data_IF_858200854669
#
_entry.id   IF_858200854669
#
_cell.length_a   1.000
_cell.length_b   1.000
_cell.length_c   1.000
_cell.angle_alpha   90.00
_cell.angle_beta   90.00
_cell.angle_gamma   90.00
#
_symmetry.space_group_name_H-M   'P 1'
#
loop_
_entity.id
_entity.type
_entity.pdbx_description
1 polymer ?
#
# COMPACT_ATOMS: atom_id res chain seq x y z
N UNK A 1 -15.98 65.21 -41.72
CA UNK A 1 -16.64 63.73 -41.51
C UNK A 1 -15.94 62.41 -41.81
N UNK A 2 -15.44 62.88 -43.01
CA UNK A 2 -13.94 61.50 -43.71
C UNK A 2 -12.63 61.69 -42.76
N UNK A 3 -12.14 62.50 -42.03
CA UNK A 3 -11.11 62.26 -41.29
C UNK A 3 -11.37 61.73 -40.27
N UNK A 4 -12.50 61.78 -39.83
CA UNK A 4 -12.29 60.99 -38.18
C UNK A 4 -12.87 59.46 -38.71
N UNK A 5 -13.33 58.95 -39.65
CA UNK A 5 -13.43 57.60 -39.89
C UNK A 5 -12.26 56.92 -40.00
N UNK A 6 -11.36 57.73 -40.86
CA UNK A 6 -9.67 57.53 -40.87
C UNK A 6 -8.97 57.19 -39.96
N UNK A 7 -8.93 58.19 -39.37
CA UNK A 7 -8.13 58.12 -37.63
C UNK A 7 -8.89 57.08 -37.09
N UNK A 8 -9.88 56.84 -36.94
CA UNK A 8 -10.34 55.49 -36.05
C UNK A 8 -10.33 54.33 -36.28
N UNK A 9 -9.75 54.28 -37.79
CA UNK A 9 -9.41 53.22 -38.89
C UNK A 9 -8.08 52.69 -38.05
N UNK A 10 -7.01 53.54 -38.65
CA UNK A 10 -5.78 53.66 -37.94
C UNK A 10 -5.53 53.43 -36.95
N UNK A 11 -6.06 54.16 -35.48
CA UNK A 11 -6.47 53.30 -33.81
C UNK A 11 -6.63 51.71 -33.94
N UNK A 12 -7.86 51.69 -34.89
CA UNK A 12 -8.28 50.31 -34.75
C UNK A 12 -7.11 49.36 -35.19
N UNK A 13 -6.68 49.31 -36.38
CA UNK A 13 -5.27 48.85 -36.70
C UNK A 13 -4.02 48.72 -35.69
N UNK A 14 -3.88 49.86 -35.31
CA UNK A 14 -2.75 49.88 -34.48
C UNK A 14 -3.15 49.33 -33.38
N UNK A 15 -4.14 49.07 -32.59
CA UNK A 15 -4.69 48.55 -31.58
C UNK A 15 -4.54 46.35 -32.06
N UNK A 16 -4.64 46.22 -33.70
CA UNK A 16 -5.22 44.56 -33.73
C UNK A 16 -3.71 44.39 -33.66
N UNK A 17 -2.48 45.30 -34.36
CA UNK A 17 -1.36 44.99 -34.57
C UNK A 17 -0.50 44.94 -33.18
N UNK A 18 -0.45 45.40 -32.18
CA UNK A 18 -0.54 45.09 -30.53
C UNK A 18 -0.64 43.81 -30.07
N UNK A 19 -2.30 43.45 -30.71
CA UNK A 19 -2.74 42.71 -30.43
C UNK A 19 -2.08 41.25 -30.73
N UNK A 20 -1.66 41.23 -31.86
CA UNK A 20 -0.81 40.38 -32.75
C UNK A 20 0.35 40.54 -32.17
N UNK A 21 0.86 41.70 -31.88
CA UNK A 21 2.38 41.18 -31.46
C UNK A 21 2.51 40.93 -30.06
N UNK A 22 1.59 41.09 -29.24
CA UNK A 22 1.62 40.37 -27.90
C UNK A 22 1.83 38.78 -27.49
N UNK A 23 0.38 38.69 -28.86
CA UNK A 23 0.00 36.94 -29.31
C UNK A 23 0.86 36.48 -29.44
N UNK A 24 2.04 36.75 -30.61
CA UNK A 24 3.14 36.24 -30.72
C UNK A 24 4.44 36.34 -30.04
N UNK A 25 4.74 37.43 -29.15
CA UNK A 25 5.32 37.66 -28.36
C UNK A 25 5.12 36.39 -27.26
N UNK A 26 4.04 36.08 -26.64
CA UNK A 26 3.27 35.04 -25.58
C UNK A 26 3.70 33.61 -25.94
N UNK A 27 3.53 33.35 -27.31
CA UNK A 27 3.44 31.82 -28.21
C UNK A 27 5.44 32.10 -28.13
N UNK A 28 6.08 32.69 -28.34
CA UNK A 28 7.80 32.52 -28.22
C UNK A 28 7.59 32.10 -26.79
N UNK A 29 7.46 33.22 -25.83
CA UNK A 29 7.72 33.25 -24.67
C UNK A 29 7.11 30.92 -23.97
N UNK A 30 5.85 30.66 -24.15
CA UNK A 30 5.53 29.59 -24.28
C UNK A 30 6.45 28.66 -25.00
N UNK A 31 6.92 28.57 -26.11
CA UNK A 31 7.59 27.60 -26.55
C UNK A 31 8.86 27.91 -25.65
N UNK A 32 9.86 28.85 -25.84
CA UNK A 32 11.03 28.92 -24.90
C UNK A 32 10.99 28.31 -23.47
N UNK A 33 9.87 28.28 -22.58
CA UNK A 33 9.60 27.93 -21.52
C UNK A 33 9.45 26.22 -21.71
N UNK A 34 8.97 25.85 -22.53
CA UNK A 34 8.45 24.41 -22.98
C UNK A 34 9.75 23.48 -23.38
N UNK A 35 10.51 24.21 -24.16
CA UNK A 35 11.92 23.64 -23.75
C UNK A 35 13.15 23.71 -23.23
N UNK A 36 13.27 24.79 -22.18
CA UNK A 36 13.70 24.77 -20.96
C UNK A 36 13.28 23.54 -20.00
N UNK A 37 12.24 23.54 -20.12
CA UNK A 37 11.01 22.62 -19.45
C UNK A 37 11.86 20.98 -19.85
N UNK A 38 11.51 20.94 -20.75
CA UNK A 38 12.12 19.49 -21.25
C UNK A 38 13.59 19.21 -21.06
N UNK A 39 14.39 20.03 -21.28
CA UNK A 39 16.02 20.20 -21.19
C UNK A 39 16.03 19.90 -19.73
N UNK A 40 15.66 21.08 -18.69
CA UNK A 40 15.61 20.63 -17.29
C UNK A 40 15.13 19.57 -16.41
N UNK A 41 13.44 18.58 -16.94
CA UNK A 41 13.60 17.86 -16.67
C UNK A 41 13.03 16.63 -17.41
N UNK A 42 14.33 15.75 -17.86
CA UNK A 42 14.25 14.33 -18.44
C UNK A 42 12.65 13.79 -18.13
N UNK A 43 12.60 12.62 -18.86
CA UNK A 43 11.22 12.11 -19.19
C UNK A 43 11.14 11.38 -17.47
N UNK A 44 12.60 11.20 -16.28
CA UNK A 44 12.38 10.12 -15.43
C UNK A 44 11.98 11.14 -14.37
N UNK A 45 12.31 12.77 -14.38
CA UNK A 45 12.41 13.23 -13.75
C UNK A 45 10.99 14.60 -13.60
N UNK A 46 10.37 14.32 -14.83
CA UNK A 46 9.08 15.12 -14.74
C UNK A 46 8.07 15.35 -14.31
N UNK A 47 7.92 16.42 -13.22
CA UNK A 47 7.18 16.33 -12.02
C UNK A 47 5.92 15.82 -12.07
N UNK A 48 5.14 16.05 -13.37
CA UNK A 48 4.12 15.53 -13.52
C UNK A 48 3.89 13.71 -13.93
N UNK A 49 4.56 13.46 -14.82
CA UNK A 49 5.30 12.12 -14.51
C UNK A 49 5.43 11.62 -13.23
N UNK A 50 6.21 12.13 -12.36
CA UNK A 50 6.38 11.64 -10.94
C UNK A 50 5.34 11.91 -10.41
N UNK A 51 4.27 12.45 -10.38
CA UNK A 51 3.24 12.39 -9.27
C UNK A 51 2.56 11.25 -9.85
N UNK A 52 2.01 11.02 -11.12
CA UNK A 52 1.38 10.26 -11.67
C UNK A 52 2.09 8.43 -11.07
N UNK A 53 3.17 8.15 -11.35
CA UNK A 53 4.17 7.15 -10.71
C UNK A 53 3.96 6.65 -8.87
N UNK A 54 3.69 8.28 -8.56
CA UNK A 54 2.99 8.15 -6.54
C UNK A 54 2.21 7.92 -6.33
N UNK A 55 1.54 8.38 -7.15
CA UNK A 55 -0.46 7.78 -7.20
C UNK A 55 -0.11 6.33 -7.36
N UNK A 56 0.18 5.89 -8.53
CA UNK A 56 0.46 4.17 -9.00
C UNK A 56 0.60 3.85 -7.85
N UNK A 57 1.80 3.57 -7.23
CA UNK A 57 2.46 3.26 -6.31
C UNK A 57 1.85 2.99 -4.66
N UNK A 58 1.01 4.73 -4.95
CA UNK A 58 -0.24 4.12 -3.35
C UNK A 58 -1.13 3.44 -4.09
N UNK A 59 -1.92 3.69 -5.09
CA UNK A 59 -2.98 2.79 -5.33
C UNK A 59 -2.36 1.01 -5.08
N UNK A 60 -1.07 0.56 -5.86
CA UNK A 60 -0.64 -0.86 -5.60
C UNK A 60 0.19 -1.06 -4.03
N UNK A 61 0.50 -0.22 -3.00
CA UNK A 61 0.57 -0.71 -1.84
C UNK A 61 -0.71 -0.95 -1.03
N UNK A 62 -1.83 -0.39 -1.34
CA UNK A 62 -3.14 0.00 -1.19
C UNK A 62 -3.74 -1.44 -1.27
N UNK A 63 -3.39 -1.89 -2.57
CA UNK A 63 -3.98 -3.51 -3.12
C UNK A 63 -3.24 -4.29 -2.43
N UNK A 64 -2.52 -4.14 -2.48
CA UNK A 64 -1.08 -4.91 -1.60
C UNK A 64 -1.06 -5.36 -0.10
N UNK A 65 -1.62 -4.71 0.34
CA UNK A 65 -2.10 -4.16 1.75
C UNK A 65 -3.29 -4.90 1.71
N UNK A 66 -4.35 -4.67 0.99
CA UNK A 66 -5.83 -5.78 1.55
C UNK A 66 -5.83 -7.07 0.97
N UNK A 67 -4.58 -7.62 0.46
CA UNK A 67 -4.31 -9.17 -0.28
C UNK A 67 -3.14 -9.77 1.10
N UNK A 68 -2.28 -8.74 1.54
CA UNK A 68 -1.45 -9.35 2.61
C UNK A 68 -2.37 -9.48 3.88
N UNK A 69 -3.49 -8.64 3.79
CA UNK A 69 -4.11 -9.17 4.73
C UNK A 69 -5.12 -10.27 5.09
N UNK A 70 -5.63 -10.59 3.72
CA UNK A 70 -6.68 -11.62 3.27
C UNK A 70 -5.55 -13.09 2.99
N UNK A 71 -4.30 -13.09 2.82
CA UNK A 71 -3.92 -14.07 3.25
C UNK A 71 -3.31 -14.82 4.55
N UNK A 72 -2.96 -13.44 5.33
CA UNK A 72 -2.85 -13.71 6.99
C UNK A 72 -4.08 -14.24 7.62
N UNK A 73 -4.98 -13.65 7.41
CA UNK A 73 -6.75 -14.40 7.78
C UNK A 73 -6.70 -15.96 7.21
N UNK A 74 -6.58 -16.32 6.04
CA UNK A 74 -6.39 -17.38 5.11
C UNK A 74 -5.10 -18.19 6.19
N UNK A 75 -4.06 -18.02 6.40
CA UNK A 75 -3.28 -18.81 7.13
C UNK A 75 -3.92 -18.80 8.72
N UNK A 76 -4.54 -18.24 9.39
CA UNK A 76 -5.32 -17.99 10.64
C UNK A 76 -6.24 -19.08 10.66
N UNK A 77 -7.15 -19.35 9.88
CA UNK A 77 -7.70 -20.07 9.69
C UNK A 77 -7.51 -21.75 9.18
N UNK A 78 -6.45 -21.67 8.70
CA UNK A 78 -5.80 -23.05 8.26
C UNK A 78 -4.88 -23.70 9.37
N UNK A 79 -4.35 -22.57 10.23
CA UNK A 79 -3.72 -23.25 11.87
C UNK A 79 -5.02 -23.78 12.83
N UNK A 80 -5.87 -22.44 12.56
CA UNK A 80 -7.42 -22.82 13.74
C UNK A 80 -7.97 -24.61 13.18
N UNK A 81 -7.81 -24.76 12.00
CA UNK A 81 -8.65 -25.73 11.18
C UNK A 81 -7.82 -27.29 11.94
N UNK A 82 -6.22 -26.91 11.54
CA UNK A 82 -5.59 -28.18 11.92
C UNK A 82 -5.11 -28.37 13.49
N UNK A 83 -5.15 -27.49 14.11
CA UNK A 83 -5.12 -27.36 15.83
C UNK A 83 -6.21 -28.22 16.18
N UNK A 84 -7.66 -27.38 15.63
CA UNK A 84 -8.35 -28.36 16.08
C UNK A 84 -9.04 -30.31 15.39
N UNK A 85 -8.77 -30.21 14.43
CA UNK A 85 -8.54 -31.67 13.55
C UNK A 85 -7.21 -32.67 14.53
N UNK A 86 -6.17 -31.73 14.53
CA UNK A 86 -4.89 -32.65 15.37
C UNK A 86 -5.66 -32.89 16.88
N UNK A 87 -6.21 -32.55 17.59
CA UNK A 87 -6.29 -32.37 19.42
C UNK A 87 -7.67 -33.57 19.08
N UNK A 88 -8.57 -33.22 18.57
CA UNK A 88 -9.71 -34.09 18.05
C UNK A 88 -8.75 -35.48 17.92
N UNK A 89 -8.28 -35.59 16.69
CA UNK A 89 -7.76 -37.42 16.14
C UNK A 89 -6.66 -37.40 17.91
N UNK A 90 -6.14 -36.48 18.12
CA UNK A 90 -5.25 -36.98 19.38
C UNK A 90 -6.36 -37.61 20.23
N UNK A 91 -7.35 -36.71 20.63
CA UNK A 91 -8.37 -37.16 21.79
C UNK A 91 -9.11 -39.11 21.43
N UNK A 92 -9.22 -39.10 19.94
CA UNK A 92 -10.10 -40.09 19.27
C UNK A 92 -8.54 -41.15 19.99
N UNK A 93 -7.48 -41.10 19.50
CA UNK A 93 -6.38 -42.33 20.01
C UNK A 93 -6.30 -42.51 21.35
N UNK A 94 -6.14 -41.32 22.01
CA UNK A 94 -5.87 -41.96 23.61
C UNK A 94 -6.92 -42.13 24.03
N UNK A 95 -7.74 -42.16 23.76
CA UNK A 95 -9.32 -42.85 24.33
C UNK A 95 -9.36 -44.32 24.06
N UNK A 96 -8.90 -44.38 22.44
CA UNK A 96 -8.30 -45.73 22.05
C UNK A 96 -7.78 -46.78 22.85
N UNK A 97 -6.54 -46.13 22.76
CA UNK A 97 -5.26 -46.71 23.77
C UNK A 97 -5.63 -46.99 25.26
N UNK A 98 -6.69 -46.28 25.98
CA UNK A 98 -7.06 -45.82 27.33
C UNK A 98 -8.10 -47.82 27.15
N UNK A 99 -9.10 -47.81 26.07
CA UNK A 99 -9.79 -48.70 26.55
C UNK A 99 -9.54 -50.44 25.65
N UNK A 100 -7.90 -50.83 25.03
CA UNK A 100 -6.74 -51.47 25.28
C UNK A 100 -5.74 -51.50 25.92
N UNK A 101 -5.92 -51.06 27.12
CA UNK A 101 -5.24 -51.25 28.38
C UNK A 101 -3.91 -50.41 27.56
N UNK A 102 -3.02 -49.79 26.57
CA UNK A 102 -2.03 -49.39 26.23
C UNK A 102 -1.69 -48.43 26.43
N UNK A 103 -1.08 -47.96 26.99
CA UNK A 103 0.28 -46.99 27.86
C UNK A 103 -0.47 -45.63 27.37
N UNK A 104 -1.24 -44.48 27.62
CA UNK A 104 -1.49 -43.84 26.76
C UNK A 104 -0.21 -42.92 26.87
N UNK A 105 0.45 -42.19 25.65
CA UNK A 105 1.44 -41.18 25.04
C UNK A 105 1.02 -39.85 25.96
N UNK A 106 1.57 -39.54 27.12
CA UNK A 106 1.48 -38.09 27.83
C UNK A 106 1.56 -37.32 26.98
N UNK A 107 1.37 -35.86 27.43
CA UNK A 107 1.16 -34.64 26.28
C UNK A 107 2.85 -34.46 26.33
N UNK A 108 3.91 -34.74 27.69
CA UNK A 108 5.11 -34.35 27.74
C UNK A 108 6.23 -35.45 26.79
N UNK A 109 5.88 -36.45 26.34
CA UNK A 109 6.44 -37.79 25.87
C UNK A 109 5.95 -37.36 23.98
N UNK A 110 5.15 -36.49 23.71
CA UNK A 110 4.67 -36.50 22.55
C UNK A 110 5.88 -34.89 21.64
N UNK A 111 6.93 -35.40 21.48
CA UNK A 111 7.58 -34.44 20.55
C UNK A 111 7.21 -33.77 19.55
N UNK A 112 6.30 -34.31 18.81
CA UNK A 112 5.84 -33.92 17.27
C UNK A 112 4.19 -33.09 17.94
N UNK A 113 4.19 -33.29 18.83
CA UNK A 113 2.79 -32.10 19.22
C UNK A 113 3.23 -31.21 20.15
N UNK A 114 4.34 -31.09 21.10
CA UNK A 114 4.90 -30.09 21.57
C UNK A 114 5.84 -28.91 20.44
N UNK A 115 6.19 -29.83 19.61
CA UNK A 115 6.91 -29.35 18.33
C UNK A 115 5.53 -27.84 17.62
N UNK A 116 5.10 -28.90 16.90
CA UNK A 116 3.24 -27.75 16.41
C UNK A 116 3.22 -27.25 17.17
N UNK A 117 2.94 -26.84 18.88
CA UNK A 117 2.64 -25.95 19.42
C UNK A 117 3.70 -24.64 19.45
N UNK A 118 4.75 -25.40 19.78
CA UNK A 118 5.99 -23.84 19.41
C UNK A 118 5.64 -23.66 18.47
N UNK A 119 5.55 -24.12 17.21
CA UNK A 119 5.37 -23.60 15.98
C UNK A 119 4.37 -22.36 15.77
N UNK A 120 3.04 -22.52 16.40
CA UNK A 120 1.63 -21.64 16.61
C UNK A 120 1.91 -20.60 17.37
N UNK A 121 3.24 -20.83 18.96
CA UNK A 121 3.08 -19.80 19.26
C UNK A 121 4.34 -18.77 18.32
N UNK A 122 5.43 -19.47 17.72
CA UNK A 122 6.34 -18.76 17.56
C UNK A 122 5.44 -17.86 15.86
N UNK A 123 4.53 -18.52 15.32
CA UNK A 123 3.45 -17.69 14.16
C UNK A 123 3.10 -16.69 15.23
N UNK A 124 2.11 -17.26 16.45
CA UNK A 124 1.04 -16.09 17.17
C UNK A 124 2.11 -14.64 17.56
N UNK A 125 3.24 -14.75 18.33
CA UNK A 125 4.16 -13.87 18.45
C UNK A 125 4.78 -13.03 17.32
N UNK A 126 5.11 -13.54 16.25
CA UNK A 126 5.99 -13.01 14.78
C UNK A 126 4.23 -11.99 14.48
N UNK A 127 3.08 -12.26 14.48
CA UNK A 127 1.94 -11.72 13.94
C UNK A 127 1.98 -10.14 14.99
N UNK A 128 1.99 -10.56 16.07
CA UNK A 128 1.46 -9.89 17.33
C UNK A 128 2.36 -8.65 17.54
N UNK A 129 3.80 -8.87 17.40
CA UNK A 129 4.84 -8.03 17.40
C UNK A 129 4.78 -6.91 16.23
N UNK A 130 5.05 -7.52 15.27
CA UNK A 130 4.62 -6.76 14.15
C UNK A 130 3.71 -5.80 14.16
N UNK A 131 2.50 -5.98 14.97
CA UNK A 131 1.35 -5.39 15.06
C UNK A 131 1.38 -4.45 16.53
N UNK A 132 2.15 -4.49 17.00
CA UNK A 132 2.34 -4.14 18.59
C UNK A 132 3.88 -2.72 18.86
N UNK A 133 4.17 -2.23 17.46
CA UNK A 133 5.07 -1.43 17.64
C UNK A 133 4.42 0.36 17.49
N UNK A 134 3.45 -0.15 18.66
CA UNK A 134 2.17 1.05 19.08
C UNK A 134 2.95 1.10 19.87
N UNK A 135 3.30 2.73 20.40
CA UNK A 135 3.40 3.60 21.86
C UNK A 135 4.29 4.60 21.68
N UNK A 136 5.19 4.69 20.95
CA UNK A 136 6.53 5.52 20.47
C UNK A 136 6.68 5.87 19.39
N UNK A 137 5.59 6.51 18.54
CA UNK A 137 5.76 8.03 17.58
C UNK A 137 4.78 8.69 16.77
N UNK A 138 4.57 8.95 17.65
CA UNK A 138 2.89 10.32 17.28
C UNK A 138 3.00 10.81 16.11
N UNK A 139 4.86 10.74 15.46
CA UNK A 139 4.62 11.91 14.58
C UNK A 139 5.88 12.16 13.64
N UNK A 140 5.91 10.46 13.36
CA UNK A 140 6.78 10.18 12.07
C UNK A 140 6.63 8.36 11.39
N UNK A 141 5.78 8.04 11.12
CA UNK A 141 5.92 6.84 10.58
C UNK A 141 4.92 6.95 9.28
N UNK A 142 4.68 7.65 7.90
CA UNK A 142 3.88 7.22 6.37
C UNK A 142 5.04 6.60 6.14
N UNK A 143 6.22 5.77 6.45
CA UNK A 143 6.83 4.80 5.51
C UNK A 143 6.88 2.96 5.74
N UNK A 144 6.84 2.85 7.07
CA UNK A 144 6.50 1.37 7.47
C UNK A 144 5.42 0.69 6.68
N UNK A 145 5.61 0.46 5.18
CA UNK A 145 4.51 -0.47 5.18
C UNK A 145 4.16 -2.08 5.94
N UNK A 146 5.41 -2.63 6.35
CA UNK A 146 4.96 -3.66 7.31
C UNK A 146 4.41 -3.87 8.29
N UNK A 147 4.43 -2.69 9.38
CA UNK A 147 3.26 -1.95 10.02
C UNK A 147 1.95 -1.62 10.10
N UNK A 148 1.97 -1.02 8.87
CA UNK A 148 0.08 -1.30 7.89
C UNK A 148 -0.03 -2.50 7.75
N UNK A 149 0.90 -3.37 7.39
CA UNK A 149 0.34 -4.83 6.54
C UNK A 149 0.09 -5.32 7.70
N UNK A 150 0.31 -5.29 9.15
CA UNK A 150 -0.05 -5.84 10.04
C UNK A 150 -0.66 -5.56 11.82
N UNK A 151 -0.79 -4.30 11.43
CA UNK A 151 -2.05 -3.51 12.42
C UNK A 151 -3.45 -3.38 12.38
N UNK A 152 -3.81 -4.52 11.62
CA UNK A 152 -5.19 -4.70 11.90
C UNK A 152 -6.23 -5.94 12.51
N UNK A 153 -4.83 -6.74 12.76
CA UNK A 153 -5.63 -7.94 12.86
C UNK A 153 -6.21 -8.46 14.30
N UNK A 154 -6.46 -7.20 15.67
CA UNK A 154 -7.80 -7.38 16.35
C UNK A 154 -8.63 -6.76 16.36
N UNK A 155 -10.11 -7.20 15.85
CA UNK A 155 -11.28 -7.40 16.26
C UNK A 155 -11.77 -8.88 15.77
N UNK A 156 -10.80 -9.76 16.56
CA UNK A 156 -11.74 -11.22 17.39
C UNK A 156 -12.67 -11.03 18.95
N UNK A 157 -13.94 -11.36 18.52
CA UNK A 157 -14.88 -11.43 19.86
C UNK A 157 -14.61 -13.26 20.53
#
# INVERSE_FOLDING_TARGET
MAHQYEERHEATDGLLNLFTKANHDLSVVHHRLDMEFQQLYPNNANPMKLVSRIKKVQEDISTLKGQCHKLLAAKQDLIDKAQRTLVENRNLVQRMQASLCIPVTSEDNDDAFTNFKQIIEEWTVQVNSKAGDKEHDADSDSGDLNKLLFSAIVQSN
#
